data_IF_790354937246
#
_entry.id   IF_790354937246
#
_cell.length_a   1.000
_cell.length_b   1.000
_cell.length_c   1.000
_cell.angle_alpha   90.00
_cell.angle_beta   90.00
_cell.angle_gamma   90.00
#
_symmetry.space_group_name_H-M   'P 1'
#
loop_
_entity.id
_entity.type
_entity.pdbx_description
1 polymer ?
#
# COMPACT_ATOMS: atom_id res chain seq x y z
N UNK A 1 -15.54 -11.77 -7.99
CA UNK A 1 -16.11 -11.08 -7.18
C UNK A 1 -15.35 -9.95 -6.73
N UNK A 2 -14.92 -8.63 -7.01
CA UNK A 2 -14.04 -7.97 -7.16
C UNK A 2 -14.00 -7.88 -5.82
N UNK A 3 -12.89 -8.34 -5.33
CA UNK A 3 -12.63 -8.29 -3.45
C UNK A 3 -11.58 -6.90 -3.60
N UNK A 4 -12.27 -5.94 -2.64
CA UNK A 4 -11.01 -4.24 -2.87
C UNK A 4 -11.15 -4.76 -1.02
N UNK A 5 -10.38 -4.67 -0.96
CA UNK A 5 -9.89 -4.39 0.18
C UNK A 5 -9.96 -3.05 0.61
N UNK A 6 -10.20 -2.60 1.56
CA UNK A 6 -10.28 -0.71 2.29
C UNK A 6 -9.46 -0.86 3.47
N UNK A 7 -8.84 0.21 3.51
CA UNK A 7 -7.76 0.31 4.24
C UNK A 7 -8.72 0.54 5.81
N UNK A 8 -9.62 0.62 6.13
CA UNK A 8 -10.40 0.95 7.54
C UNK A 8 -11.23 -0.09 7.67
N UNK A 9 -11.78 -1.01 6.98
CA UNK A 9 -12.35 -2.62 7.27
C UNK A 9 -11.97 -3.64 6.94
N UNK A 10 -10.94 -3.90 6.01
CA UNK A 10 -10.42 -4.98 5.51
C UNK A 10 -9.29 -5.51 6.26
N UNK A 11 -9.01 -6.52 6.50
CA UNK A 11 -7.84 -7.12 6.66
C UNK A 11 -6.57 -7.62 5.67
N UNK A 12 -5.66 -6.87 5.20
CA UNK A 12 -4.50 -6.77 4.32
C UNK A 12 -4.26 -8.50 5.05
N UNK A 13 -3.66 -9.39 3.54
CA UNK A 13 -2.47 -10.20 3.24
C UNK A 13 -1.17 -9.71 4.02
N UNK A 14 -0.91 -10.27 4.90
CA UNK A 14 0.63 -10.09 5.27
C UNK A 14 1.93 -9.71 4.62
N UNK A 15 1.92 -10.07 3.25
CA UNK A 15 2.64 -9.14 2.29
C UNK A 15 2.69 -7.71 1.99
N UNK A 16 0.91 -7.60 2.30
CA UNK A 16 0.61 -6.16 2.22
C UNK A 16 0.78 -5.37 3.39
N UNK A 17 0.94 -5.76 4.39
CA UNK A 17 1.11 -5.29 5.91
C UNK A 17 2.46 -4.98 6.06
N UNK A 18 3.56 -6.19 5.54
CA UNK A 18 4.80 -5.98 5.18
C UNK A 18 5.25 -4.42 4.17
N UNK A 19 4.70 -4.54 3.36
CA UNK A 19 4.56 -3.29 2.23
C UNK A 19 4.26 -2.21 2.85
N UNK A 20 3.01 -2.18 3.43
CA UNK A 20 2.53 -0.85 4.08
C UNK A 20 3.21 -0.72 5.06
N UNK A 21 4.04 -1.23 6.13
CA UNK A 21 5.24 -1.05 7.23
C UNK A 21 6.39 -0.31 6.80
N UNK A 22 6.55 -1.21 5.76
CA UNK A 22 7.92 -0.65 4.63
C UNK A 22 8.15 0.48 4.16
N UNK A 23 7.21 1.03 3.36
CA UNK A 23 6.51 1.97 2.89
C UNK A 23 6.53 3.24 3.87
N UNK A 24 5.57 3.06 5.29
CA UNK A 24 5.53 4.02 6.42
C UNK A 24 6.88 4.22 6.97
N UNK A 25 7.72 3.05 7.16
CA UNK A 25 9.27 3.29 7.56
C UNK A 25 9.93 4.40 6.67
N UNK A 26 10.22 4.03 5.34
CA UNK A 26 11.01 4.40 4.32
C UNK A 26 10.24 6.53 4.16
N UNK A 27 9.24 5.91 3.90
CA UNK A 27 8.98 7.87 3.93
C UNK A 27 9.44 8.54 5.45
N UNK A 28 8.74 8.38 5.89
CA UNK A 28 9.40 8.19 7.64
C UNK A 28 10.70 8.87 7.86
N UNK A 29 11.63 7.84 7.03
CA UNK A 29 13.12 8.25 7.27
C UNK A 29 13.43 9.14 6.01
N UNK A 30 12.66 9.30 5.10
CA UNK A 30 12.73 10.85 4.30
C UNK A 30 11.68 11.83 4.73
N UNK A 31 11.56 12.15 5.82
CA UNK A 31 10.41 13.17 6.19
C UNK A 31 9.63 13.53 5.34
N UNK A 32 8.89 12.30 4.90
CA UNK A 32 7.54 12.89 3.68
C UNK A 32 6.42 12.08 3.90
N UNK A 33 6.25 11.95 5.40
CA UNK A 33 5.44 10.98 5.70
C UNK A 33 3.98 11.90 4.86
N UNK A 34 3.62 12.82 4.95
CA UNK A 34 2.21 13.75 4.07
C UNK A 34 1.74 13.19 2.60
N UNK A 35 2.92 12.49 2.22
CA UNK A 35 2.79 11.79 0.79
C UNK A 35 1.42 10.86 0.95
N UNK A 36 1.82 10.31 2.07
CA UNK A 36 0.89 8.90 2.62
C UNK A 36 -0.64 9.51 3.30
N UNK A 37 -0.29 10.72 3.73
CA UNK A 37 -1.09 11.16 5.14
C UNK A 37 -2.86 11.54 5.16
N UNK A 38 -2.84 11.40 4.09
CA UNK A 38 -4.66 11.41 3.31
C UNK A 38 -4.69 10.34 2.09
N UNK A 39 -3.81 9.33 2.33
CA UNK A 39 -4.09 8.53 0.94
C UNK A 39 -4.23 7.24 1.17
N UNK A 40 -5.48 6.12 1.09
CA UNK A 40 -5.94 5.26 1.15
C UNK A 40 -5.09 4.07 0.76
N UNK A 41 -5.01 3.30 1.56
CA UNK A 41 -4.38 1.61 0.48
C UNK A 41 -5.21 0.75 0.31
N UNK A 42 -6.09 1.43 -0.49
CA UNK A 42 -7.17 0.55 -1.12
C UNK A 42 -6.40 -0.59 -1.71
N UNK A 43 -6.50 -1.75 -1.73
CA UNK A 43 -6.17 -2.89 -2.45
C UNK A 43 -6.89 -4.25 -3.19
N UNK A 44 -7.00 -4.00 -4.31
CA UNK A 44 -7.74 -5.36 -5.03
C UNK A 44 -6.82 -6.76 -5.15
N UNK A 45 -6.95 -7.85 -4.37
CA UNK A 45 -7.19 -9.19 -4.02
C UNK A 45 -7.17 -9.55 -5.15
N UNK A 46 -8.47 -8.98 -5.98
CA UNK A 46 -8.05 -9.75 -7.55
C UNK A 46 -7.07 -10.27 -8.14
N UNK A 47 -6.35 -8.65 -8.52
CA UNK A 47 -5.54 -7.76 -9.87
C UNK A 47 -4.07 -7.95 -9.20
N UNK A 48 -4.08 -8.16 -7.43
CA UNK A 48 -2.45 -7.87 -6.73
C UNK A 48 -2.16 -6.89 -6.76
N UNK A 49 -3.32 -5.75 -6.77
CA UNK A 49 -2.61 -3.66 -7.23
C UNK A 49 -3.52 -3.15 -6.18
N UNK A 50 -2.81 -1.83 -5.76
CA UNK A 50 -3.32 -0.62 -5.44
C UNK A 50 -4.19 0.11 -5.96
N UNK A 51 -5.67 0.62 -5.67
CA UNK A 51 -6.00 1.55 -5.95
C UNK A 51 -5.87 2.89 -6.44
N UNK A 52 -5.40 3.17 -5.33
CA UNK A 52 -3.72 4.42 -5.46
C UNK A 52 -2.72 4.60 -6.56
N UNK A 53 -2.66 5.17 -7.24
CA UNK A 53 -1.11 4.70 -8.46
C UNK A 53 0.39 5.08 -7.57
N UNK A 54 -0.08 6.49 -7.17
CA UNK A 54 1.24 6.21 -6.27
C UNK A 54 1.32 5.21 -5.35
N UNK A 55 1.19 4.35 -4.68
CA UNK A 55 0.87 3.38 -3.92
C UNK A 55 1.67 2.28 -4.74
N UNK A 56 0.82 1.98 -5.73
CA UNK A 56 1.11 0.95 -6.67
C UNK A 56 2.34 1.19 -7.33
N UNK A 57 3.46 2.18 -7.73
CA UNK A 57 4.18 2.55 -7.87
C UNK A 57 5.24 2.14 -7.22
N UNK A 58 5.03 2.40 -6.03
CA UNK A 58 5.93 2.09 -4.51
C UNK A 58 5.40 0.58 -4.61
N UNK A 59 4.98 -0.41 -4.82
CA UNK A 59 4.51 -1.70 -4.37
C UNK A 59 5.14 -2.37 -5.34
N UNK A 60 5.34 -2.10 -6.88
CA UNK A 60 5.73 -2.36 -7.44
C UNK A 60 7.34 -2.59 -7.54
N UNK A 61 7.88 -1.51 -7.36
CA UNK A 61 9.15 -1.18 -6.56
C UNK A 61 10.16 -2.35 -5.91
N UNK A 62 9.00 -2.13 -4.49
CA UNK A 62 9.22 -3.15 -3.44
C UNK A 62 8.99 -4.48 -3.92
N UNK A 63 8.46 -5.29 -4.94
CA UNK A 63 8.55 -6.37 -5.37
C UNK A 63 9.62 -6.64 -5.95
N UNK A 64 10.30 -5.70 -6.47
CA UNK A 64 11.45 -5.66 -7.52
C UNK A 64 12.96 -5.75 -7.26
N UNK A 65 12.95 -5.30 -5.60
CA UNK A 65 14.16 -4.69 -4.45
C UNK A 65 14.32 -6.23 -3.83
#
# INVERSE_FOLDING_TARGET
MHTILWDEESVFPDEIQSFKKFLKKYLTSLNSTELLQNKPFNYDSENDEFLNPDIQEYYELWLMA
#
